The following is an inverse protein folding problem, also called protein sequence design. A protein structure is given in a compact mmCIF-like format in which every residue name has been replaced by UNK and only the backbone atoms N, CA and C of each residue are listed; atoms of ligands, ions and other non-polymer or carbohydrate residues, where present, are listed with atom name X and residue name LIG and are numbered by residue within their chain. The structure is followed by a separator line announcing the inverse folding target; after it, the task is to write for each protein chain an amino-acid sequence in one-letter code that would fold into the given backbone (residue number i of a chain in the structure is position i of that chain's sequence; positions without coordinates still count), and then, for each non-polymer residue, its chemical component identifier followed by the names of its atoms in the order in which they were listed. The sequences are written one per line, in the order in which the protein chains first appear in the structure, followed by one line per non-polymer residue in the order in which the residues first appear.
data_IF_734509465102
#
_entry.id   IF_734509465102
#
_cell.length_a   1.000
_cell.length_b   1.000
_cell.length_c   1.000
_cell.angle_alpha   90.00
_cell.angle_beta   90.00
_cell.angle_gamma   90.00
#
_symmetry.space_group_name_H-M   'P 1'
#
loop_
_entity.id
_entity.type
_entity.pdbx_description
1 polymer ?
#
# COMPACT_ATOMS: atom_id res chain seq x y z
N UNK A 1 -19.11 -56.18 -15.49
CA UNK A 1 -19.60 -55.09 -15.40
C UNK A 1 -18.73 -54.09 -14.54
N UNK A 2 -18.79 -52.79 -14.05
CA UNK A 2 -17.98 -51.70 -14.24
C UNK A 2 -17.49 -51.82 -13.19
N UNK A 3 -16.28 -50.61 -13.43
CA UNK A 3 -15.22 -50.93 -11.97
C UNK A 3 -15.19 -49.53 -11.56
N UNK A 4 -15.18 -49.26 -10.20
CA UNK A 4 -15.30 -47.77 -9.45
C UNK A 4 -14.49 -48.15 -8.39
N UNK A 5 -13.07 -47.92 -8.70
CA UNK A 5 -11.83 -47.66 -7.79
C UNK A 5 -12.11 -46.21 -7.82
N UNK A 6 -12.88 -45.66 -6.46
CA UNK A 6 -12.99 -44.11 -6.16
C UNK A 6 -11.39 -43.70 -5.72
N UNK A 7 -10.76 -42.97 -6.74
CA UNK A 7 -8.92 -42.78 -6.23
C UNK A 7 -10.22 -41.40 -5.56
N UNK A 8 -9.84 -41.24 -4.46
CA UNK A 8 -9.49 -40.15 -4.24
C UNK A 8 -8.55 -38.75 -4.47
N UNK A 9 -9.32 -38.09 -5.52
CA UNK A 9 -8.12 -36.86 -5.49
C UNK A 9 -8.92 -36.14 -4.05
N UNK A 10 -8.07 -36.26 -3.19
CA UNK A 10 -7.94 -35.50 -2.00
C UNK A 10 -7.34 -34.14 -3.17
N UNK A 11 -8.28 -33.32 -3.69
CA UNK A 11 -7.50 -31.82 -4.07
C UNK A 11 -6.78 -31.41 -2.74
N UNK A 12 -5.54 -32.01 -2.48
CA UNK A 12 -4.83 -31.07 -1.68
C UNK A 12 -5.06 -29.31 -2.03
N UNK A 13 -6.44 -28.69 -1.09
CA UNK A 13 -6.42 -27.37 -1.60
C UNK A 13 -4.89 -27.20 -1.58
N UNK A 14 -4.19 -26.48 -2.59
CA UNK A 14 -3.14 -26.16 -2.34
C UNK A 14 -3.50 -24.51 -1.94
N UNK A 15 -3.55 -24.44 -0.93
CA UNK A 15 -3.67 -23.07 0.33
C UNK A 15 -2.53 -22.26 -0.58
N UNK A 16 -3.46 -21.23 -1.72
CA UNK A 16 -2.62 -20.20 -2.38
C UNK A 16 -2.44 -19.67 -1.50
N UNK A 17 -1.56 -19.85 -0.11
CA UNK A 17 -0.97 -19.42 0.90
C UNK A 17 0.22 -18.47 0.03
N UNK A 18 0.00 -17.49 -0.43
CA UNK A 18 0.83 -16.36 -1.24
C UNK A 18 -0.06 -15.13 -0.80
N UNK A 19 0.40 -14.54 -0.20
CA UNK A 19 -0.04 -13.41 0.42
C UNK A 19 1.03 -12.27 1.17
N UNK A 20 1.50 -11.66 0.25
CA UNK A 20 3.03 -10.68 0.88
C UNK A 20 4.31 -11.56 0.57
N UNK A 21 4.94 -11.80 -0.60
CA UNK A 21 6.38 -11.55 -1.03
C UNK A 21 6.31 -10.63 -1.48
N UNK A 22 8.06 -10.50 -0.16
CA UNK A 22 8.40 -8.89 -0.63
C UNK A 22 9.99 -9.22 -0.88
N UNK A 23 9.88 -8.43 -2.01
CA UNK A 23 11.98 -8.54 -2.06
C UNK A 23 12.15 -7.06 -1.76
N UNK A 24 13.18 -6.70 -0.75
CA UNK A 24 13.33 -5.02 -0.08
C UNK A 24 14.65 -4.66 -1.22
N UNK A 25 14.67 -3.73 -1.57
CA UNK A 25 15.75 -3.06 -2.46
C UNK A 25 16.81 -2.16 -1.52
N UNK A 26 17.26 -1.04 -2.21
CA UNK A 26 17.28 -0.10 -1.38
C UNK A 26 16.21 0.91 -0.59
N UNK A 27 15.70 1.62 -1.51
CA UNK A 27 14.52 2.88 -1.24
C UNK A 27 13.19 2.08 -1.23
N UNK A 28 13.00 1.03 -2.24
CA UNK A 28 11.71 -0.03 -3.17
C UNK A 28 11.48 -1.25 -1.89
N UNK A 29 10.38 -1.10 -2.24
CA UNK A 29 9.79 -3.14 -1.78
C UNK A 29 8.93 -3.71 -3.38
N UNK A 30 9.42 -4.51 -3.47
CA UNK A 30 8.84 -4.99 -4.62
C UNK A 30 7.66 -6.11 -3.76
N UNK A 31 6.48 -6.17 -4.35
CA UNK A 31 5.65 -7.47 -4.37
C UNK A 31 5.36 -8.26 -5.33
N UNK A 32 5.99 -9.28 -5.13
CA UNK A 32 6.05 -9.63 -6.50
C UNK A 32 4.92 -10.74 -6.56
N UNK A 33 3.93 -10.63 -5.55
CA UNK A 33 2.65 -11.42 -6.50
C UNK A 33 1.63 -10.90 -6.77
N UNK A 34 1.72 -9.08 -6.56
CA UNK A 34 1.06 -8.26 -7.08
C UNK A 34 1.38 -7.32 -8.45
N UNK A 35 2.59 -8.31 -8.90
CA UNK A 35 3.80 -7.19 -9.69
C UNK A 35 3.88 -5.89 -9.22
N UNK A 36 3.67 -5.34 -8.05
CA UNK A 36 3.82 -3.93 -7.75
C UNK A 36 5.45 -3.36 -7.53
N UNK A 37 5.83 -2.61 -7.54
CA UNK A 37 7.13 -1.84 -6.58
C UNK A 37 6.79 -0.65 -6.20
N UNK A 38 6.90 -0.26 -4.70
CA UNK A 38 6.68 0.50 -3.80
C UNK A 38 7.89 1.14 -3.55
N UNK A 39 7.15 2.43 -3.36
CA UNK A 39 8.43 3.24 -1.90
C UNK A 39 8.64 2.92 -1.16
N UNK A 40 9.58 2.98 -0.44
CA UNK A 40 9.76 2.26 1.30
C UNK A 40 8.99 3.36 2.25
N UNK A 41 9.52 4.73 1.90
CA UNK A 41 9.38 5.65 2.74
C UNK A 41 7.95 6.81 2.34
N UNK A 42 7.40 7.43 2.90
CA UNK A 42 6.51 8.41 2.96
C UNK A 42 7.11 9.41 2.14
N UNK A 43 6.33 9.89 1.40
CA UNK A 43 6.97 11.43 0.54
C UNK A 43 7.18 12.37 1.25
N UNK A 44 8.68 13.12 0.67
CA UNK A 44 8.98 14.16 1.27
C UNK A 44 10.01 13.19 2.16
N UNK A 45 9.80 12.20 2.73
CA UNK A 45 11.02 11.39 3.29
C UNK A 45 12.65 10.89 2.89
N UNK A 46 13.55 10.76 3.41
CA UNK A 46 14.50 9.55 2.58
C UNK A 46 14.72 8.54 3.11
N UNK A 47 15.39 7.56 2.32
CA UNK A 47 15.55 6.57 3.15
C UNK A 47 16.82 6.36 3.05
N UNK A 48 17.56 6.09 4.60
CA UNK A 48 18.80 5.13 4.54
C UNK A 48 19.20 4.36 5.22
N UNK A 49 20.43 3.58 4.81
CA UNK A 49 20.14 2.18 4.82
C UNK A 49 20.63 1.43 6.63
N UNK A 50 20.72 2.44 7.50
CA UNK A 50 21.19 1.63 8.90
C UNK A 50 19.83 2.78 10.10
N UNK A 51 19.11 3.90 9.07
CA UNK A 51 18.21 4.03 9.84
C UNK A 51 16.61 4.05 9.70
N UNK A 52 16.68 3.57 8.15
CA UNK A 52 15.34 3.35 7.20
C UNK A 52 14.86 4.74 7.03
N UNK A 53 13.27 4.77 7.07
CA UNK A 53 13.01 6.36 6.76
C UNK A 53 13.81 7.21 7.43
N UNK A 54 14.06 8.38 7.04
CA UNK A 54 14.25 9.91 7.92
C UNK A 54 13.67 10.58 7.56
N UNK A 55 13.60 12.04 8.41
CA UNK A 55 13.32 12.90 8.05
C UNK A 55 11.89 13.01 8.34
N UNK A 56 10.92 14.03 8.07
CA UNK A 56 9.23 14.44 7.95
C UNK A 56 9.06 13.91 6.53
N UNK A 57 7.02 13.98 6.66
CA UNK A 57 6.88 13.31 5.76
C UNK A 57 6.40 14.77 5.15
N UNK A 58 6.14 15.20 3.83
CA UNK A 58 5.83 16.33 3.28
C UNK A 58 4.20 15.80 2.72
N UNK A 59 3.31 16.41 3.15
CA UNK A 59 2.24 16.53 2.82
C UNK A 59 1.38 17.23 1.93
N UNK A 60 0.79 17.06 0.48
CA UNK A 60 0.49 17.23 -0.18
C UNK A 60 -1.12 17.29 -0.46
N UNK A 61 -1.61 17.63 -1.71
CA UNK A 61 -3.33 18.11 -2.11
C UNK A 61 -2.65 17.03 -2.57
N UNK A 62 -4.24 16.11 -3.39
CA UNK A 62 -4.09 15.15 -4.09
C UNK A 62 -3.55 15.24 -6.13
N UNK A 63 -4.20 16.75 -6.30
CA UNK A 63 -3.19 17.42 -8.00
C UNK A 63 -1.66 16.97 -7.14
N UNK A 64 -1.26 17.97 -6.33
CA UNK A 64 0.52 17.64 -6.50
C UNK A 64 0.75 16.56 -6.16
N UNK A 65 0.05 14.96 -5.41
CA UNK A 65 0.62 13.84 -5.52
C UNK A 65 1.11 13.09 -6.68
N UNK A 66 -0.21 13.47 -7.56
CA UNK A 66 -0.47 13.15 -8.62
C UNK A 66 0.37 13.41 -9.74
N UNK A 67 0.62 14.71 -10.19
CA UNK A 67 1.99 15.05 -10.87
C UNK A 67 3.15 14.91 -9.94
N UNK A 68 3.79 14.89 -9.15
CA UNK A 68 5.19 14.39 -8.14
C UNK A 68 5.19 12.98 -8.35
N UNK A 69 4.21 12.02 -8.50
CA UNK A 69 4.58 10.59 -8.74
C UNK A 69 4.66 10.75 -10.29
N UNK A 70 3.84 11.41 -10.89
CA UNK A 70 3.95 11.21 -12.69
C UNK A 70 5.38 11.38 -13.04
N UNK A 71 5.82 13.06 -12.06
CA UNK A 71 7.23 13.38 -12.64
C UNK A 71 8.27 12.75 -12.33
N UNK A 72 8.58 11.37 -11.50
CA UNK A 72 9.42 10.71 -11.23
C UNK A 72 9.54 9.21 -12.17
N UNK A 73 8.64 9.43 -13.56
CA UNK A 73 8.74 8.64 -14.55
C UNK A 73 8.64 6.75 -14.18
N UNK A 74 8.81 6.45 -15.50
CA UNK A 74 9.42 4.77 -15.13
C UNK A 74 7.68 4.10 -14.50
N UNK A 75 6.64 4.50 -14.79
CA UNK A 75 5.15 4.24 -14.74
C UNK A 75 5.14 4.17 -12.97
N UNK A 76 5.81 5.04 -12.53
CA UNK A 76 5.18 5.52 -10.96
C UNK A 76 4.03 6.35 -11.03
N UNK A 77 3.48 6.04 -10.18
CA UNK A 77 1.71 6.73 -9.73
C UNK A 77 1.40 6.67 -8.51
N UNK A 78 0.01 7.00 -8.12
CA UNK A 78 -0.58 7.27 -6.94
C UNK A 78 -0.98 5.82 -6.72
N UNK A 79 -0.95 4.57 -6.28
CA UNK A 79 -1.76 3.51 -5.49
C UNK A 79 -3.03 3.54 -5.92
N UNK A 80 -3.69 2.37 -6.50
CA UNK A 80 -5.27 2.26 -5.97
C UNK A 80 -5.67 1.96 -5.09
N UNK A 81 -6.89 2.22 -4.76
CA UNK A 81 -7.34 1.79 -2.92
C UNK A 81 -7.31 0.27 -2.34
N UNK A 82 -7.44 -0.55 -4.29
CA UNK A 82 -7.90 -1.60 -4.09
C UNK A 82 -5.60 -2.16 -3.51
N UNK A 83 -4.82 -2.06 -4.09
CA UNK A 83 -3.17 -2.01 -3.85
C UNK A 83 -3.10 -1.66 -2.74
N UNK A 84 -3.65 -0.42 -1.56
CA UNK A 84 -3.33 -0.15 -0.41
C UNK A 84 -3.66 -1.14 0.49
N UNK A 85 -5.39 -1.74 0.32
CA UNK A 85 -5.54 -2.09 1.16
C UNK A 85 -5.12 -3.92 1.40
N UNK A 86 -3.94 -3.95 -0.18
CA UNK A 86 -3.36 -5.10 0.37
C UNK A 86 -2.34 -5.20 1.27
N UNK A 87 -2.02 -4.04 1.46
CA UNK A 87 -0.97 -3.81 2.99
C UNK A 87 -1.21 -4.19 4.14
N UNK A 88 -2.55 -4.05 4.31
CA UNK A 88 -4.09 -4.71 5.68
C UNK A 88 -3.78 -6.41 6.21
N UNK A 89 -3.59 -6.94 5.15
CA UNK A 89 -3.71 -8.04 5.06
C UNK A 89 -2.91 -8.49 6.54
N UNK A 90 -3.61 -9.78 7.10
CA UNK A 90 -3.30 -9.71 8.38
C UNK A 90 -1.82 -10.60 7.82
N UNK A 91 -1.58 -11.20 6.66
CA UNK A 91 -0.31 -12.24 6.54
C UNK A 91 0.68 -11.25 6.10
N UNK A 92 0.48 -10.01 5.69
CA UNK A 92 1.38 -8.62 5.28
C UNK A 92 1.66 -8.35 7.05
N UNK A 93 1.15 -7.52 7.97
CA UNK A 93 1.23 -7.34 9.17
C UNK A 93 2.10 -8.37 10.05
N UNK A 94 1.80 -9.35 9.69
CA UNK A 94 3.05 -10.59 10.26
C UNK A 94 4.11 -10.66 9.96
N UNK A 95 3.78 -10.33 8.71
CA UNK A 95 5.65 -10.29 7.94
C UNK A 95 6.48 -9.22 8.48
N UNK A 96 8.02 -9.80 9.51
CA UNK A 96 8.83 -8.49 9.91
C UNK A 96 9.58 -7.81 8.70
N UNK A 97 9.57 -8.30 7.74
CA UNK A 97 10.28 -7.34 6.56
C UNK A 97 9.60 -6.50 6.50
N UNK A 98 8.04 -6.78 6.08
CA UNK A 98 6.78 -5.55 6.09
C UNK A 98 6.96 -4.18 7.16
N UNK A 99 6.82 -4.99 8.15
CA UNK A 99 7.05 -3.96 9.28
C UNK A 99 8.29 -2.98 9.48
N UNK A 100 9.70 -3.55 8.52
CA UNK A 100 10.47 -3.30 9.21
C UNK A 100 10.87 -2.03 8.55
N UNK A 101 10.62 -2.35 6.74
CA UNK A 101 11.06 -1.29 5.93
C UNK A 101 9.46 -0.71 5.32
N UNK A 102 8.28 -0.76 5.30
CA UNK A 102 7.37 0.39 5.40
C UNK A 102 7.73 0.89 6.55
N UNK A 103 7.80 2.48 6.47
CA UNK A 103 6.96 3.58 7.14
C UNK A 103 6.00 3.34 7.56
N UNK A 104 5.54 3.12 8.74
CA UNK A 104 4.25 3.53 9.43
C UNK A 104 4.27 4.18 9.83
N UNK A 105 3.80 5.49 10.02
CA UNK A 105 3.90 6.34 10.36
C UNK A 105 3.48 6.19 11.79
N UNK A 106 3.91 6.52 13.38
CA UNK A 106 3.43 6.77 14.76
C UNK A 106 2.04 7.74 15.33
N UNK A 107 1.30 7.16 15.44
CA UNK A 107 0.40 7.91 16.04
C UNK A 107 0.77 9.07 17.00
N UNK A 108 0.55 9.93 16.61
CA UNK A 108 1.50 11.22 17.33
C UNK A 108 0.04 12.07 17.68
N UNK A 109 -0.83 11.93 17.92
CA UNK A 109 -2.69 12.56 18.01
C UNK A 109 -2.75 14.05 17.28
N UNK A 110 -1.76 13.97 16.48
CA UNK A 110 -1.41 14.71 14.80
C UNK A 110 -2.20 14.03 14.19
N UNK A 111 -3.87 13.09 14.14
CA UNK A 111 -3.95 12.87 13.36
C UNK A 111 -3.21 12.75 12.00
N UNK A 112 -2.49 11.98 11.70
CA UNK A 112 -1.05 11.49 10.59
C UNK A 112 -2.17 11.57 9.53
N UNK A 113 -2.06 12.69 8.67
CA UNK A 113 -2.72 12.95 7.10
C UNK A 113 -3.10 11.48 6.33
N UNK A 114 -3.83 10.55 6.05
CA UNK A 114 -4.26 9.46 5.31
C UNK A 114 -3.31 9.74 3.61
N UNK A 115 -3.10 8.60 3.54
CA UNK A 115 -2.31 8.53 2.35
C UNK A 115 -3.57 8.69 1.21
N UNK A 116 -3.24 9.21 -0.06
CA UNK A 116 -3.98 9.57 -0.96
C UNK A 116 -3.81 8.00 -2.04
N UNK A 117 -5.14 7.54 -2.77
CA UNK A 117 -5.08 6.81 -3.70
C UNK A 117 -5.72 7.62 -4.51
N UNK A 118 -5.12 6.75 -5.91
CA UNK A 118 -6.28 7.11 -7.26
C UNK A 118 -7.18 6.95 -7.47
N UNK A 119 -8.32 6.28 -6.64
CA UNK A 119 -9.28 5.51 -6.94
C UNK A 119 -10.89 6.88 -6.48
N UNK A 120 -11.29 7.21 -7.10
CA UNK A 120 -12.34 7.67 -6.90
C UNK A 120 -13.62 7.21 -6.54
N UNK A 121 -14.31 7.74 -5.71
CA UNK A 121 -15.92 7.13 -5.16
C UNK A 121 -16.64 7.39 -6.28
N UNK A 122 -17.35 6.37 -7.01
CA UNK A 122 -18.43 6.21 -7.70
C UNK A 122 -19.55 7.04 -7.74
N UNK A 123 -20.02 7.21 -6.54
CA UNK A 123 -21.35 8.24 -6.16
C UNK A 123 -21.06 9.34 -6.29
N UNK A 124 -19.42 9.71 -6.01
CA UNK A 124 -19.48 11.14 -5.65
C UNK A 124 -17.78 11.46 -6.40
N UNK A 125 -17.52 11.24 -7.55
CA UNK A 125 -16.46 11.58 -8.12
C UNK A 125 -15.57 12.84 -7.99
N UNK A 126 -16.14 13.90 -7.14
CA UNK A 126 -15.52 14.60 -6.51
C UNK A 126 -14.57 14.08 -5.24
N UNK A 127 -14.90 12.95 -5.05
CA UNK A 127 -14.03 12.48 -3.60
C UNK A 127 -13.10 11.50 -4.17
N UNK A 128 -12.37 11.24 -3.45
CA UNK A 128 -11.62 9.87 -3.78
C UNK A 128 -11.59 9.29 -2.35
N UNK A 129 -10.70 7.64 -2.42
CA UNK A 129 -10.40 6.82 -1.59
C UNK A 129 -8.98 7.19 -0.86
N UNK A 130 -9.17 7.37 0.42
CA UNK A 130 -7.77 7.75 1.55
C UNK A 130 -7.32 6.13 2.33
N UNK A 131 -6.32 6.15 2.35
CA UNK A 131 -5.59 4.75 3.34
C UNK A 131 -4.99 5.37 4.70
N UNK A 132 -5.69 4.86 5.71
CA UNK A 132 -5.24 4.84 6.76
C UNK A 132 -3.75 4.02 7.24
N UNK A 133 -2.52 4.15 6.90
CA UNK A 133 -1.34 3.99 7.29
C UNK A 133 -1.58 3.23 8.84
N UNK A 134 -1.65 3.95 9.59
CA UNK A 134 -1.55 3.67 10.83
C UNK A 134 -2.92 2.91 11.51
N UNK A 135 -4.22 2.62 11.06
CA UNK A 135 -4.58 1.76 11.29
C UNK A 135 -4.90 0.60 10.52
N UNK A 136 -4.16 0.59 9.20
CA UNK A 136 -4.17 0.44 8.02
C UNK A 136 -5.32 -0.20 7.63
N UNK A 137 -6.18 0.82 7.09
CA UNK A 137 -8.15 0.63 6.78
C UNK A 137 -8.57 1.95 5.91
N UNK A 138 -8.98 0.98 4.82
CA UNK A 138 -9.48 2.37 3.79
C UNK A 138 -10.28 3.24 4.43
N UNK A 139 -9.95 4.94 4.65
CA UNK A 139 -10.89 5.86 4.63
C UNK A 139 -11.48 6.13 3.19
N UNK A 140 -12.80 7.20 2.89
CA UNK A 140 -13.53 8.17 2.53
C UNK A 140 -12.35 9.91 2.55
N UNK A 141 -11.65 9.98 1.87
CA UNK A 141 -11.44 11.19 1.88
C UNK A 141 -12.82 12.80 2.00
N UNK A 142 -12.01 13.66 2.64
CA UNK A 142 -13.17 14.76 2.37
C UNK A 142 -12.50 15.46 0.91
N UNK A 143 -13.43 16.46 0.60
CA UNK A 143 -12.78 17.48 -0.73
C UNK A 143 -11.27 17.51 -1.10
N UNK A 144 -11.04 17.65 -2.36
CA UNK A 144 -9.00 17.51 -2.62
C UNK A 144 -8.80 19.17 -2.08
N UNK A 145 -9.76 20.30 -1.66
CA UNK A 145 -9.67 21.64 -2.01
C UNK A 145 -9.21 22.97 -0.23
N UNK A 146 -8.81 21.65 0.60
CA UNK A 146 -8.49 22.36 1.91
C UNK A 146 -7.26 21.80 2.63
N UNK A 147 -6.56 21.64 2.48
CA UNK A 147 -5.14 21.96 3.01
C UNK A 147 -4.95 23.46 3.08
N UNK A 148 -4.90 23.83 4.63
CA UNK A 148 -4.18 25.15 4.52
C UNK A 148 -2.93 25.24 3.75
N UNK A 149 -2.63 26.30 3.38
CA UNK A 149 -1.18 26.75 2.91
C UNK A 149 -0.51 27.21 4.37
#
# INVERSE_FOLDING_TARGET
MENFIYLSLAMSSLSTYAQCDFITGNSTVIDILKNLEWQACTFGMQWNKENGCTGEPTPLTLSTAIGEATKQGNGWRLPGIEELSLLSSNICLKNDLFKSYFDIPQDNGEGASPYWSSTQIQSKPYLYYTFDMINLKNKTAWCPVSAPS
#
